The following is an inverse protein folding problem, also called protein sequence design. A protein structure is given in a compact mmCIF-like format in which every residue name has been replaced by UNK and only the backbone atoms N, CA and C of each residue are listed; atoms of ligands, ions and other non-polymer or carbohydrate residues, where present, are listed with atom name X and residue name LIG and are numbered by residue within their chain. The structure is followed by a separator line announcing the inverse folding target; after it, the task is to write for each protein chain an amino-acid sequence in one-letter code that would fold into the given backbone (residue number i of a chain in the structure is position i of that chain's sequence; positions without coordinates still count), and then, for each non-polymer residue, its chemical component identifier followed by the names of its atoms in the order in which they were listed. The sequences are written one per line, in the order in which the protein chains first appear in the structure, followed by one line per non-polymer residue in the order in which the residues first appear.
data_IF_864554108392
#
_entry.id   IF_864554108392
#
_cell.length_a   1.000
_cell.length_b   1.000
_cell.length_c   1.000
_cell.angle_alpha   90.00
_cell.angle_beta   90.00
_cell.angle_gamma   90.00
#
_symmetry.space_group_name_H-M   'P 1'
#
loop_
_entity.id
_entity.type
_entity.pdbx_description
1 polymer ?
#
# COMPACT_ATOMS: atom_id res chain seq x y z
N UNK A 1 28.40 -43.77 5.16
CA UNK A 1 29.23 -43.65 6.51
C UNK A 1 30.01 -43.41 5.12
N UNK A 2 30.45 -42.18 4.18
CA UNK A 2 30.64 -40.80 4.51
C UNK A 2 29.12 -40.60 4.20
N UNK A 3 28.44 -39.53 5.33
CA UNK A 3 27.56 -38.74 5.18
C UNK A 3 27.65 -37.50 5.33
N UNK A 4 28.31 -36.46 4.35
CA UNK A 4 28.87 -35.10 4.57
C UNK A 4 28.94 -34.46 3.64
N UNK A 5 28.04 -34.17 2.64
CA UNK A 5 27.75 -33.28 1.19
C UNK A 5 26.32 -33.09 1.34
N UNK A 6 25.76 -32.57 1.61
CA UNK A 6 24.22 -31.98 1.11
C UNK A 6 24.02 -31.06 0.16
N UNK A 7 24.36 -31.18 -1.12
CA UNK A 7 24.97 -31.09 -2.28
C UNK A 7 23.73 -31.20 -2.92
N UNK A 8 22.83 -31.15 -2.67
CA UNK A 8 21.01 -31.81 -3.42
C UNK A 8 19.67 -30.81 -3.07
N UNK A 9 19.45 -29.61 -3.06
CA UNK A 9 18.23 -29.36 -2.58
C UNK A 9 18.26 -27.94 -3.11
N UNK A 10 18.46 -27.30 -4.03
CA UNK A 10 18.79 -25.65 -5.00
C UNK A 10 17.47 -25.97 -6.02
N UNK A 11 16.69 -26.89 -6.01
CA UNK A 11 15.66 -27.00 -6.66
C UNK A 11 14.08 -26.54 -5.80
N UNK A 12 14.02 -27.33 -5.43
CA UNK A 12 12.63 -27.41 -4.12
C UNK A 12 12.58 -26.37 -3.20
N UNK A 13 13.19 -25.04 -2.57
CA UNK A 13 13.39 -23.82 -2.56
C UNK A 13 12.87 -23.15 -3.36
N UNK A 14 13.09 -23.24 -4.26
CA UNK A 14 13.05 -22.10 -5.86
C UNK A 14 11.67 -22.55 -6.33
N UNK A 15 11.54 -23.69 -6.71
CA UNK A 15 10.18 -24.59 -7.13
C UNK A 15 8.63 -23.87 -5.99
N UNK A 16 9.28 -23.95 -4.79
CA UNK A 16 8.00 -23.76 -3.56
C UNK A 16 7.68 -22.50 -3.63
N UNK A 17 9.04 -21.39 -3.66
CA UNK A 17 8.71 -20.49 -3.72
C UNK A 17 8.24 -19.61 -5.16
N UNK A 18 8.41 -20.12 -6.29
CA UNK A 18 7.63 -19.83 -7.78
C UNK A 18 5.58 -20.34 -7.21
N UNK A 19 5.52 -21.61 -6.70
CA UNK A 19 4.43 -21.91 -6.83
C UNK A 19 3.91 -20.89 -5.37
N UNK A 20 4.14 -20.73 -4.62
CA UNK A 20 3.45 -19.55 -3.82
C UNK A 20 2.95 -18.52 -3.74
N UNK A 21 4.34 -17.83 -4.91
CA UNK A 21 3.80 -16.70 -5.68
C UNK A 21 2.38 -16.85 -6.85
N UNK A 22 2.59 -17.97 -7.36
CA UNK A 22 1.91 -18.01 -8.64
C UNK A 22 0.23 -18.53 -8.04
N UNK A 23 0.07 -18.99 -6.78
CA UNK A 23 -1.04 -19.05 -5.77
C UNK A 23 -1.65 -17.71 -5.34
N UNK A 24 -0.62 -17.00 -4.83
CA UNK A 24 -1.12 -15.68 -4.77
C UNK A 24 -1.58 -14.79 -5.87
N UNK A 25 -0.96 -14.93 -6.90
CA UNK A 25 -1.32 -14.46 -7.65
C UNK A 25 -2.66 -14.58 -8.78
N UNK A 26 -2.88 -15.95 -8.67
CA UNK A 26 -4.27 -16.42 -8.78
C UNK A 26 -5.78 -15.70 -7.76
N UNK A 27 -5.33 -15.97 -6.68
CA UNK A 27 -6.12 -15.27 -5.66
C UNK A 27 -6.16 -13.78 -5.67
N UNK A 28 -5.18 -13.14 -6.00
CA UNK A 28 -5.00 -11.31 -6.57
C UNK A 28 -5.85 -11.12 -7.75
N UNK A 29 -5.93 -11.97 -8.79
CA UNK A 29 -6.75 -11.73 -9.61
C UNK A 29 -8.59 -12.09 -9.26
N UNK A 30 -8.70 -12.59 -8.29
CA UNK A 30 -10.27 -12.91 -7.68
C UNK A 30 -10.04 -11.92 -7.07
N UNK A 31 -9.56 -11.05 -6.04
CA UNK A 31 -9.69 -9.95 -5.20
C UNK A 31 -10.00 -8.98 -6.36
N UNK A 32 -9.02 -8.42 -7.58
CA UNK A 32 -8.90 -7.73 -8.19
C UNK A 32 -11.03 -7.43 -8.28
N UNK A 33 -11.51 -8.78 -9.67
CA UNK A 33 -12.22 -9.32 -9.62
C UNK A 33 -13.42 -8.91 -8.99
N UNK A 34 -13.40 -8.77 -7.23
CA UNK A 34 -14.07 -8.77 -6.03
C UNK A 34 -14.05 -7.57 -6.36
N UNK A 35 -13.05 -6.32 -5.80
CA UNK A 35 -13.03 -4.96 -5.76
C UNK A 35 -13.84 -4.29 -6.97
N UNK A 36 -13.66 -4.56 -7.94
CA UNK A 36 -14.03 -4.25 -9.38
C UNK A 36 -16.12 -4.69 -9.12
N UNK A 37 -16.35 -5.47 -8.68
CA UNK A 37 -17.41 -5.67 -8.30
C UNK A 37 -18.22 -5.17 -7.53
N UNK A 38 -17.46 -4.81 -6.33
CA UNK A 38 -18.02 -3.41 -5.46
C UNK A 38 -17.54 -2.16 -6.25
N UNK A 39 -17.62 -1.87 -7.26
CA UNK A 39 -17.12 -0.39 -8.02
C UNK A 39 -16.03 0.49 -7.50
N UNK A 40 -15.11 -0.41 -6.87
CA UNK A 40 -14.18 0.53 -6.27
C UNK A 40 -12.79 0.49 -6.84
N UNK A 41 -11.76 0.91 -6.42
CA UNK A 41 -10.60 1.82 -6.91
C UNK A 41 -9.96 0.92 -5.69
N UNK A 42 -8.94 -0.03 -6.48
CA UNK A 42 -7.75 -0.29 -4.87
C UNK A 42 -6.32 0.57 -5.05
N UNK A 43 -6.39 1.13 -3.50
CA UNK A 43 -5.09 2.01 -3.46
C UNK A 43 -4.12 1.05 -2.23
N UNK A 44 -3.32 0.31 -2.55
CA UNK A 44 -2.43 -0.19 -1.64
C UNK A 44 -1.23 0.78 -1.33
N UNK A 45 -0.89 1.19 0.23
CA UNK A 45 -0.15 2.14 0.95
C UNK A 45 0.74 1.04 1.23
N UNK A 46 2.39 1.16 0.67
CA UNK A 46 3.36 0.54 1.06
C UNK A 46 4.41 1.79 1.86
N UNK A 47 4.93 1.62 2.86
CA UNK A 47 5.93 2.35 3.67
C UNK A 47 6.96 1.85 4.26
N UNK A 48 8.22 2.53 4.96
CA UNK A 48 8.23 1.86 6.13
C UNK A 48 7.62 2.05 7.54
N UNK A 49 8.10 1.13 8.52
CA UNK A 49 7.13 2.06 9.85
C UNK A 49 7.34 3.37 10.18
N UNK A 50 6.19 3.81 10.55
CA UNK A 50 6.38 5.27 11.03
C UNK A 50 6.21 6.11 9.84
N UNK A 51 6.78 5.73 8.72
CA UNK A 51 6.32 6.83 7.37
C UNK A 51 4.44 7.71 7.49
N UNK A 52 3.85 7.68 7.84
CA UNK A 52 2.70 7.97 8.30
C UNK A 52 1.34 7.81 7.35
N UNK A 53 1.64 6.14 6.83
CA UNK A 53 0.17 5.93 6.03
C UNK A 53 -0.90 6.25 7.11
N UNK A 54 -1.08 5.41 8.03
CA UNK A 54 -2.51 5.70 8.85
C UNK A 54 -2.80 7.19 9.14
N UNK A 55 -2.00 8.08 8.96
CA UNK A 55 -2.41 10.26 9.04
C UNK A 55 -2.92 9.72 8.24
N UNK A 56 -1.91 9.76 6.84
CA UNK A 56 -2.64 10.02 5.30
C UNK A 56 -3.63 9.74 5.19
N UNK A 57 -4.19 8.26 5.35
CA UNK A 57 -5.81 7.93 5.42
C UNK A 57 -6.52 8.81 6.13
N UNK A 58 -6.26 8.83 7.67
CA UNK A 58 -7.28 9.21 8.27
C UNK A 58 -7.41 10.68 8.37
N UNK A 59 -6.64 11.83 7.69
CA UNK A 59 -7.08 12.82 6.92
C UNK A 59 -7.55 12.57 5.40
N UNK A 60 -7.16 11.79 4.38
CA UNK A 60 -8.01 11.33 2.90
C UNK A 60 -9.47 11.37 3.78
N UNK A 61 -9.63 10.15 4.60
CA UNK A 61 -11.41 9.89 4.71
C UNK A 61 -11.63 11.49 5.28
N UNK A 62 -11.42 12.07 6.13
CA UNK A 62 -12.05 13.32 6.43
C UNK A 62 -12.58 14.32 5.10
N UNK A 63 -11.23 14.50 4.64
CA UNK A 63 -11.40 15.56 3.30
C UNK A 63 -12.01 14.81 2.22
N UNK A 64 -12.30 13.40 2.02
CA UNK A 64 -13.11 13.11 0.90
C UNK A 64 -14.52 12.36 1.34
N UNK A 65 -15.23 12.84 2.61
CA UNK A 65 -16.16 12.52 3.34
C UNK A 65 -17.12 12.91 2.75
N UNK A 66 -18.45 12.28 2.53
CA UNK A 66 -19.56 12.82 2.07
C UNK A 66 -19.29 12.89 0.28
N UNK A 67 -17.88 12.71 -0.26
CA UNK A 67 -17.79 12.45 -1.84
C UNK A 67 -17.64 11.21 -2.34
N UNK A 68 -16.93 10.34 -1.84
CA UNK A 68 -16.54 9.04 -2.14
C UNK A 68 -16.67 8.16 -1.24
N UNK A 69 -17.56 6.86 -1.40
CA UNK A 69 -17.32 6.13 -0.49
C UNK A 69 -16.01 5.40 0.10
N UNK A 70 -15.23 5.24 0.83
CA UNK A 70 -14.14 5.07 1.24
C UNK A 70 -14.17 3.57 2.23
N UNK A 71 -13.56 3.04 1.85
CA UNK A 71 -13.39 1.23 3.06
C UNK A 71 -11.66 1.05 2.95
N UNK A 72 -11.21 0.40 4.47
CA UNK A 72 -10.10 0.34 4.77
C UNK A 72 -10.09 -0.87 4.82
N UNK A 73 -9.30 -1.84 4.51
CA UNK A 73 -8.13 -3.09 5.15
C UNK A 73 -6.76 -2.45 5.25
N UNK A 74 -6.28 -2.61 6.30
CA UNK A 74 -5.96 -2.30 7.69
C UNK A 74 -4.98 -3.21 8.31
N UNK A 75 -3.79 -3.81 7.63
CA UNK A 75 -2.56 -4.81 7.82
C UNK A 75 -1.15 -4.19 8.92
N UNK A 76 -1.92 -5.04 9.93
CA UNK A 76 -0.67 -4.85 11.06
C UNK A 76 -0.18 -6.73 11.75
N UNK A 77 0.99 -6.49 12.09
CA UNK A 77 1.71 -7.66 12.25
C UNK A 77 0.73 -8.53 13.81
N UNK A 78 0.70 -7.51 14.43
CA UNK A 78 0.05 -8.06 16.10
C UNK A 78 -1.04 -7.08 17.06
N UNK A 79 -1.59 -5.69 16.42
CA UNK A 79 -2.16 -4.71 16.67
C UNK A 79 -3.77 -4.20 16.00
N UNK A 80 -4.89 -4.10 16.65
CA UNK A 80 -5.75 -3.19 15.79
C UNK A 80 -6.11 -1.62 15.66
N UNK A 81 -4.67 -1.07 16.66
CA UNK A 81 -4.79 0.13 16.69
C UNK A 81 -4.89 1.04 15.61
N UNK A 82 -4.39 1.14 14.74
CA UNK A 82 -4.60 2.09 13.47
C UNK A 82 -5.87 1.62 12.40
N UNK A 83 -6.87 -0.34 12.52
CA UNK A 83 -7.88 0.06 12.51
C UNK A 83 -8.63 0.33 13.27
N UNK A 84 -8.91 0.90 14.60
CA UNK A 84 -9.59 1.54 15.60
C UNK A 84 -9.64 2.71 15.40
N UNK A 85 -8.20 3.16 15.07
CA UNK A 85 -8.36 4.47 14.80
C UNK A 85 -8.84 5.22 13.23
N UNK A 86 -8.52 4.61 12.37
CA UNK A 86 -9.32 4.84 11.02
C UNK A 86 -10.94 4.59 11.29
N UNK A 87 -11.18 3.37 11.77
CA UNK A 87 -13.22 3.27 12.26
C UNK A 87 -13.24 4.50 12.90
N UNK A 88 -12.61 5.00 13.79
CA UNK A 88 -13.25 6.44 14.70
C UNK A 88 -13.58 7.69 13.73
N UNK A 89 -13.11 7.45 12.22
CA UNK A 89 -13.34 8.33 11.27
C UNK A 89 -14.86 7.91 10.62
N UNK A 90 -15.25 7.19 11.20
CA UNK A 90 -16.71 6.52 10.33
C UNK A 90 -16.79 5.99 8.54
N UNK A 91 -15.67 5.43 8.91
CA UNK A 91 -15.33 4.23 7.56
C UNK A 91 -15.38 2.94 7.69
N UNK A 92 -15.86 2.05 6.71
CA UNK A 92 -15.51 0.30 7.19
C UNK A 92 -14.44 -0.08 7.21
N UNK A 93 -13.81 -0.80 7.88
CA UNK A 93 -12.73 -1.02 8.08
C UNK A 93 -12.25 -2.44 8.53
N UNK A 94 -11.77 -3.26 7.15
CA UNK A 94 -11.09 -4.88 8.33
C UNK A 94 -9.85 -4.65 8.64
N UNK A 95 -9.70 -4.58 9.91
CA UNK A 95 -8.28 -5.12 10.67
C UNK A 95 -8.16 -6.30 10.39
N UNK A 96 -6.62 -6.67 10.00
CA UNK A 96 -5.91 -7.86 9.36
C UNK A 96 -5.20 -8.27 10.58
N UNK A 97 -4.54 -8.99 11.14
CA UNK A 97 -3.40 -9.42 11.90
C UNK A 97 -2.44 -10.33 11.24
N UNK A 98 -1.31 -10.43 10.61
CA UNK A 98 -0.74 -11.26 9.82
C UNK A 98 -0.14 -12.65 11.07
N UNK A 99 0.07 -12.55 11.82
CA UNK A 99 0.16 -13.60 12.46
C UNK A 99 2.21 -13.33 12.74
N UNK A 100 2.70 -12.24 12.57
CA UNK A 100 4.28 -12.14 12.55
C UNK A 100 4.82 -12.01 10.78
N UNK A 101 3.50 -11.96 10.11
CA UNK A 101 4.02 -12.34 8.54
C UNK A 101 4.25 -10.28 8.46
N UNK A 102 5.68 -10.23 7.79
CA UNK A 102 6.07 -8.91 7.20
C UNK A 102 5.27 -7.95 6.01
N UNK A 103 4.18 -8.91 5.38
CA UNK A 103 3.89 -8.32 4.78
C UNK A 103 1.95 -8.85 4.90
N UNK A 104 1.23 -8.46 4.26
CA UNK A 104 -0.42 -8.35 3.67
C UNK A 104 0.05 -9.49 2.27
N UNK A 105 -0.92 -10.60 1.95
CA UNK A 105 -0.61 -11.22 1.10
C UNK A 105 -2.55 -11.16 0.37
N UNK A 106 -2.34 -11.70 -0.74
CA UNK A 106 -3.67 -11.76 -1.27
C UNK A 106 -4.92 -12.56 -0.78
N UNK A 107 -4.67 -13.68 0.21
CA UNK A 107 -5.54 -14.53 0.79
C UNK A 107 -6.42 -13.45 1.93
N UNK A 108 -4.79 -13.02 2.65
CA UNK A 108 -5.45 -12.22 3.71
C UNK A 108 -6.49 -11.33 3.40
N UNK A 109 -6.43 -10.26 2.37
CA UNK A 109 -6.72 -9.36 1.59
C UNK A 109 -8.21 -9.93 1.11
N UNK A 110 -8.29 -11.03 0.76
CA UNK A 110 -9.59 -11.49 -0.11
C UNK A 110 -10.26 -12.15 1.80
N UNK A 111 -10.46 -12.13 2.93
CA UNK A 111 -10.80 -11.97 4.28
C UNK A 111 -11.44 -10.78 4.12
N UNK A 112 -10.51 -9.99 4.01
CA UNK A 112 -10.84 -8.84 4.42
C UNK A 112 -12.26 -8.10 3.41
N UNK A 113 -11.67 -8.48 2.07
CA UNK A 113 -12.83 -8.07 1.46
C UNK A 113 -14.01 -8.80 1.44
N UNK A 114 -14.16 -9.72 2.08
CA UNK A 114 -15.56 -10.34 2.50
C UNK A 114 -15.90 -9.77 3.54
N UNK A 115 -15.48 -8.96 4.57
CA UNK A 115 -15.51 -8.80 5.74
C UNK A 115 -16.46 -7.11 5.34
N UNK A 116 -15.57 -6.52 4.59
CA UNK A 116 -15.92 -5.24 4.25
C UNK A 116 -17.44 -5.57 3.38
N UNK A 117 -17.44 -6.50 2.73
CA UNK A 117 -18.86 -6.50 1.79
C UNK A 117 -19.92 -6.59 2.22
N UNK A 118 -19.57 -7.64 3.93
CA UNK A 118 -21.06 -7.73 4.59
C UNK A 118 -21.47 -6.13 5.03
N UNK A 119 -20.53 -5.50 5.75
CA UNK A 119 -20.73 -3.97 6.27
C UNK A 119 -20.92 -2.99 5.51
N UNK A 120 -20.66 -3.11 4.03
CA UNK A 120 -20.87 -2.20 3.19
C UNK A 120 -22.26 -2.39 2.26
N UNK A 121 -22.96 -3.61 2.49
CA UNK A 121 -24.10 -4.04 1.79
C UNK A 121 -24.00 -3.44 -0.01
N UNK A 122 -25.11 -3.66 -0.41
CA UNK A 122 -25.94 -2.80 -1.38
C UNK A 122 -25.06 -1.25 -1.81
N UNK A 123 -24.41 -0.58 -1.17
CA UNK A 123 -23.95 0.71 -1.16
C UNK A 123 -23.10 1.17 -2.14
N UNK A 124 -22.43 0.04 -2.99
CA UNK A 124 -21.38 0.13 -3.54
C UNK A 124 -19.85 0.92 -2.90
N UNK A 125 -18.88 1.18 -3.77
CA UNK A 125 -17.70 1.54 -2.79
C UNK A 125 -16.56 2.03 -3.99
N UNK A 126 -16.00 3.33 -3.95
CA UNK A 126 -15.53 4.44 -4.97
C UNK A 126 -14.03 3.72 -4.58
N UNK A 127 -13.63 3.68 -3.61
CA UNK A 127 -12.11 3.52 -2.99
C UNK A 127 -11.89 3.00 -1.95
N UNK A 128 -11.04 1.76 -2.33
CA UNK A 128 -10.63 0.79 -0.84
C UNK A 128 -9.19 1.41 -0.78
N UNK A 129 -9.22 1.44 0.49
CA UNK A 129 -7.60 1.71 0.94
C UNK A 129 -7.09 0.20 1.10
N UNK A 130 -6.03 -0.38 0.58
CA UNK A 130 -5.28 -1.02 1.77
C UNK A 130 -3.82 -0.53 2.36
N UNK A 131 -3.97 -0.58 3.70
CA UNK A 131 -2.79 -0.30 4.28
C UNK A 131 -1.68 -1.17 5.14
N UNK A 132 -0.90 -1.31 4.20
CA UNK A 132 0.35 -2.31 4.12
C UNK A 132 1.00 -2.12 5.38
N UNK A 133 1.57 -3.42 5.96
CA UNK A 133 2.37 -3.53 7.07
C UNK A 133 3.69 -2.39 6.75
N UNK A 134 3.97 -2.10 7.26
CA UNK A 134 5.22 -0.81 7.50
C UNK A 134 6.86 -1.93 7.15
N UNK A 135 6.55 -2.06 6.04
CA UNK A 135 8.25 -2.73 5.20
C UNK A 135 8.17 -2.40 3.65
N UNK A 136 8.78 -1.71 3.28
CA UNK A 136 9.35 -1.77 2.05
C UNK A 136 10.00 -3.24 1.22
N UNK A 137 10.56 -3.87 1.76
CA UNK A 137 11.07 -5.16 1.04
C UNK A 137 10.19 -6.47 0.72
N UNK A 138 9.45 -6.98 1.86
CA UNK A 138 8.78 -8.13 1.74
C UNK A 138 7.51 -7.86 0.63
N UNK A 139 6.58 -6.54 0.87
CA UNK A 139 5.22 -6.48 0.10
C UNK A 139 5.45 -6.14 -1.54
N UNK A 140 6.47 -5.76 -1.68
CA UNK A 140 7.09 -4.99 -2.55
C UNK A 140 7.10 -6.69 -3.90
N UNK A 141 6.89 -8.01 -3.42
CA UNK A 141 6.83 -9.42 -4.10
C UNK A 141 5.81 -9.84 -4.15
N UNK A 142 4.56 -9.31 -3.63
CA UNK A 142 3.09 -9.62 -3.42
C UNK A 142 2.21 -8.52 -4.18
N UNK A 143 1.72 -9.50 -5.06
CA UNK A 143 0.27 -8.94 -5.87
C UNK A 143 -0.99 -8.73 -4.57
N UNK A 144 -1.91 -7.82 -4.43
CA UNK A 144 -2.84 -7.81 -3.58
C UNK A 144 -4.36 -8.22 -4.17
N UNK A 145 -4.02 -7.61 -5.62
CA UNK A 145 -5.40 -7.51 -6.45
C UNK A 145 -6.09 -5.54 -6.43
N UNK A 146 -4.63 -4.78 -5.81
CA UNK A 146 -4.72 -3.69 -5.95
C UNK A 146 -4.96 -2.80 -7.38
N UNK A 147 -5.19 -2.07 -7.74
CA UNK A 147 -5.33 -1.31 -8.85
C UNK A 147 -3.94 -0.31 -9.10
N UNK A 148 -3.51 0.55 -7.49
CA UNK A 148 -2.65 1.82 -7.82
C UNK A 148 -2.08 1.21 -6.13
N UNK A 149 -0.35 0.96 -6.63
CA UNK A 149 0.51 0.73 -5.65
C UNK A 149 0.98 2.13 -5.47
N UNK A 150 0.89 2.35 -4.29
CA UNK A 150 1.61 3.92 -3.24
C UNK A 150 2.89 3.34 -2.37
N UNK A 151 3.92 4.06 -3.06
CA UNK A 151 5.22 4.19 -2.13
C UNK A 151 5.12 5.18 -1.29
N UNK A 152 5.24 5.73 0.15
CA UNK A 152 5.18 6.69 1.11
C UNK A 152 7.09 6.21 1.63
N UNK A 153 7.94 7.63 1.30
CA UNK A 153 8.80 7.65 2.15
C UNK A 153 8.85 9.02 3.14
N UNK A 154 9.24 8.78 4.23
CA UNK A 154 9.41 10.38 4.93
C UNK A 154 10.68 11.09 5.05
N UNK A 155 10.15 12.23 5.39
CA UNK A 155 11.39 13.35 5.32
C UNK A 155 12.69 12.57 6.07
N UNK A 156 12.34 12.21 7.48
CA UNK A 156 13.16 11.50 8.23
C UNK A 156 14.11 10.71 8.05
N UNK A 157 13.39 9.77 6.67
CA UNK A 157 13.62 8.74 6.58
C UNK A 157 15.42 8.47 5.48
N UNK A 158 15.41 9.55 4.66
CA UNK A 158 16.41 10.04 3.42
C UNK A 158 15.97 9.72 2.77
N UNK A 159 16.28 10.53 1.33
CA UNK A 159 16.05 10.37 -0.10
C UNK A 159 16.66 9.13 -0.61
N UNK A 160 17.59 8.45 -0.11
CA UNK A 160 18.54 7.35 -1.03
C UNK A 160 17.23 5.88 -1.02
N UNK A 161 15.95 6.14 -0.41
CA UNK A 161 15.20 4.97 -0.53
C UNK A 161 15.03 4.47 -1.86
N UNK A 162 14.52 5.29 -2.68
CA UNK A 162 14.59 4.80 -4.06
C UNK A 162 15.62 3.86 -4.38
N UNK A 163 16.85 3.91 -4.18
CA UNK A 163 18.11 3.13 -4.69
C UNK A 163 18.44 1.97 -3.54
N UNK A 164 17.78 1.85 -2.54
CA UNK A 164 18.11 1.18 -1.70
C UNK A 164 16.75 -0.69 -1.31
N UNK A 165 15.57 0.27 -2.23
CA UNK A 165 14.45 -0.38 -2.19
C UNK A 165 13.86 -0.61 -3.71
N UNK A 166 14.83 -0.88 -4.46
CA UNK A 166 13.91 -0.95 -6.28
C UNK A 166 12.92 -1.59 -6.78
N UNK A 167 12.82 -2.92 -5.53
CA UNK A 167 11.96 -3.82 -5.76
C UNK A 167 10.22 -2.90 -5.35
N UNK A 168 10.38 -2.07 -4.65
CA UNK A 168 8.91 -1.27 -3.78
C UNK A 168 8.79 -0.38 -5.17
N UNK A 169 9.73 0.34 -5.72
CA UNK A 169 9.77 1.84 -6.65
C UNK A 169 9.40 1.38 -8.43
N UNK A 170 9.78 -0.01 -8.40
CA UNK A 170 9.85 -0.83 -9.43
C UNK A 170 8.30 -0.64 -10.57
N UNK A 171 7.49 -1.12 -9.66
CA UNK A 171 6.26 -0.80 -9.93
C UNK A 171 4.53 -0.11 -8.90
N UNK A 172 5.39 0.98 -8.69
CA UNK A 172 4.69 1.91 -7.82
C UNK A 172 3.80 2.82 -8.85
N UNK A 173 2.92 3.11 -8.55
CA UNK A 173 2.34 4.21 -9.79
C UNK A 173 2.42 5.76 -9.30
N UNK A 174 2.71 5.86 -7.87
CA UNK A 174 2.75 6.80 -6.98
C UNK A 174 3.64 6.50 -5.91
N UNK A 175 4.81 7.93 -6.09
CA UNK A 175 5.84 8.04 -5.14
C UNK A 175 5.30 9.05 -4.31
N UNK A 176 5.30 9.02 -3.01
CA UNK A 176 4.80 10.27 -2.13
C UNK A 176 5.91 10.43 -0.85
N UNK A 177 6.39 11.26 -1.04
CA UNK A 177 7.08 11.87 0.06
C UNK A 177 6.54 12.41 1.40
N UNK A 178 6.71 11.76 2.40
CA UNK A 178 5.68 12.31 3.61
C UNK A 178 6.36 13.51 4.83
N UNK A 179 5.50 13.72 5.41
CA UNK A 179 6.49 14.83 6.17
C UNK A 179 6.89 15.63 5.92
N UNK A 180 6.68 16.40 4.49
CA UNK A 180 7.53 16.85 3.67
C UNK A 180 7.38 18.38 4.49
N UNK A 181 6.40 18.92 5.62
CA UNK A 181 6.98 20.19 6.70
C UNK A 181 8.58 19.94 7.46
N UNK A 182 8.78 18.87 7.56
CA UNK A 182 10.35 18.56 8.03
C UNK A 182 11.70 18.37 7.06
N UNK A 183 11.16 19.25 5.84
CA UNK A 183 11.99 19.20 4.96
C UNK A 183 13.33 20.22 5.59
N UNK A 184 13.24 20.99 6.27
CA UNK A 184 13.84 22.52 6.84
C UNK A 184 14.83 21.96 8.01
N UNK A 185 14.28 20.75 8.24
CA UNK A 185 15.49 19.80 9.72
C UNK A 185 15.97 18.75 9.07
N UNK A 186 15.83 18.21 8.18
CA UNK A 186 16.47 17.17 7.35
C UNK A 186 17.40 17.29 5.93
N UNK A 187 18.45 17.03 5.89
CA UNK A 187 18.92 16.47 4.74
C UNK A 187 18.43 15.55 3.74
N UNK A 188 17.53 16.18 3.01
CA UNK A 188 16.54 15.16 1.83
C UNK A 188 16.56 16.02 0.67
N UNK A 189 17.13 15.43 -0.29
CA UNK A 189 17.24 15.60 -1.28
C UNK A 189 16.11 15.32 -2.42
N UNK A 190 15.16 16.22 -2.46
CA UNK A 190 13.67 16.11 -3.46
C UNK A 190 14.06 15.54 -4.83
N UNK A 191 15.24 15.93 -5.79
CA UNK A 191 15.61 16.13 -7.20
C UNK A 191 16.77 14.46 -6.56
N UNK A 192 17.17 14.26 -5.86
CA UNK A 192 17.92 12.81 -5.88
C UNK A 192 16.69 11.58 -5.02
N UNK A 193 15.90 12.17 -4.80
CA UNK A 193 15.08 11.25 -4.28
C UNK A 193 14.20 10.89 -6.11
N UNK A 194 13.82 12.01 -6.61
CA UNK A 194 13.11 11.88 -7.80
C UNK A 194 13.69 11.54 -9.09
N UNK A 195 14.89 11.72 -8.82
CA UNK A 195 16.14 10.91 -10.03
C UNK A 195 16.14 9.19 -9.90
N UNK A 196 16.67 9.19 -8.49
CA UNK A 196 16.44 7.57 -8.18
C UNK A 196 15.12 6.81 -8.50
N UNK A 197 14.16 7.35 -8.05
CA UNK A 197 12.53 6.62 -8.39
C UNK A 197 12.49 6.51 -9.85
N UNK A 198 12.98 7.55 -10.88
CA UNK A 198 12.87 7.67 -12.14
C UNK A 198 13.75 6.55 -12.84
N UNK A 199 14.55 6.77 -12.17
CA UNK A 199 16.00 5.21 -13.04
C UNK A 199 15.29 3.82 -12.86
N UNK A 200 14.38 4.03 -11.79
CA UNK A 200 13.47 2.56 -11.74
C UNK A 200 12.26 2.45 -12.54
N UNK A 201 12.05 3.39 -12.47
CA UNK A 201 10.37 3.68 -12.61
C UNK A 201 9.94 4.90 -13.63
N UNK A 202 10.16 5.21 -15.36
CA UNK A 202 10.29 6.63 -15.62
C UNK A 202 9.20 7.07 -15.18
N UNK A 203 8.50 6.09 -15.28
CA UNK A 203 6.35 6.92 -15.43
C UNK A 203 5.84 7.39 -14.13
N UNK A 204 7.30 6.71 -13.14
CA UNK A 204 6.63 7.17 -11.65
C UNK A 204 6.14 8.83 -11.23
N UNK A 205 5.50 8.90 -10.97
CA UNK A 205 4.70 10.45 -10.48
C UNK A 205 5.15 10.43 -9.31
N UNK A 206 6.25 11.78 -8.70
CA UNK A 206 5.91 11.93 -7.24
C UNK A 206 5.51 12.95 -6.72
N UNK A 207 4.82 12.58 -5.04
CA UNK A 207 3.91 13.95 -4.75
C UNK A 207 5.01 14.17 -3.70
N UNK A 208 5.03 15.65 -2.82
CA UNK A 208 5.46 15.81 -1.89
C UNK A 208 4.62 16.64 -0.80
N UNK A 209 4.06 15.91 0.50
CA UNK A 209 3.20 15.90 1.29
C UNK A 209 3.69 16.22 2.54
N UNK A 210 2.47 17.05 3.29
CA UNK A 210 2.85 16.65 4.68
C UNK A 210 1.25 17.19 4.68
N UNK A 211 0.75 16.61 5.95
CA UNK A 211 -0.67 16.77 6.45
C UNK A 211 -0.57 17.56 7.82
N UNK A 212 0.52 17.97 8.13
CA UNK A 212 0.45 18.61 9.53
C UNK A 212 0.26 20.39 8.55
N UNK A 213 1.03 20.85 7.48
CA UNK A 213 0.58 21.60 7.24
C UNK A 213 0.12 22.44 5.81
N UNK A 214 -0.53 20.88 5.45
CA UNK A 214 -1.83 20.70 4.26
C UNK A 214 -0.92 20.89 2.65
N UNK A 215 0.34 20.95 3.29
CA UNK A 215 1.23 20.83 1.63
C UNK A 215 1.06 19.94 0.72
N UNK A 216 0.51 20.21 -0.04
CA UNK A 216 0.52 18.91 -1.16
C UNK A 216 -0.39 18.14 -1.20
N UNK A 217 -1.35 18.36 -0.12
CA UNK A 217 -2.52 17.41 0.11
C UNK A 217 -3.51 17.56 -0.85
N UNK A 218 -3.79 18.55 -1.75
CA UNK A 218 -4.32 18.53 -2.28
C UNK A 218 -4.29 17.86 -3.57
N UNK A 219 -3.10 17.90 -4.29
CA UNK A 219 -2.51 17.43 -5.10
C UNK A 219 -2.82 15.85 -4.86
N UNK A 220 -2.83 15.23 -3.76
CA UNK A 220 -2.78 13.68 -3.05
C UNK A 220 -4.42 13.66 -3.74
N UNK A 221 -5.22 14.53 -3.15
CA UNK A 221 -6.93 14.45 -3.04
C UNK A 221 -7.54 14.07 -4.56
N UNK A 222 -6.41 15.24 -5.84
CA UNK A 222 -6.79 15.15 -6.43
C UNK A 222 -6.33 14.11 -7.85
N UNK A 223 -5.35 13.32 -7.19
CA UNK A 223 -4.96 12.05 -7.64
C UNK A 223 -6.15 10.90 -7.72
N UNK A 224 -6.44 10.63 -6.39
CA UNK A 224 -7.18 10.14 -5.97
C UNK A 224 -9.06 10.00 -6.80
N UNK A 225 -9.18 10.86 -6.46
CA UNK A 225 -10.30 11.43 -7.40
C UNK A 225 -10.27 11.80 -8.92
N UNK A 226 -8.97 11.58 -9.36
CA UNK A 226 -8.71 11.23 -11.00
C UNK A 226 -9.03 9.73 -11.00
N UNK A 227 -9.17 8.98 -10.27
CA UNK A 227 -9.16 7.79 -10.27
C UNK A 227 -10.35 6.94 -10.14
N UNK A 228 -10.80 7.58 -9.47
CA UNK A 228 -13.07 7.49 -9.02
C UNK A 228 -13.39 7.68 -10.69
N UNK A 229 -12.74 8.93 -11.21
CA UNK A 229 -13.65 9.80 -12.16
C UNK A 229 -13.51 8.78 -13.11
N UNK A 230 -12.12 8.33 -13.63
CA UNK A 230 -11.78 7.64 -14.59
C UNK A 230 -12.10 5.74 -15.05
N UNK A 231 -12.83 5.73 -13.66
CA UNK A 231 -13.34 4.52 -13.90
C UNK A 231 -14.92 4.46 -14.09
N UNK A 232 -15.63 5.78 -14.06
CA UNK A 232 -17.02 6.07 -14.05
C UNK A 232 -17.38 6.33 -15.20
N UNK A 233 -16.18 6.93 -16.27
CA UNK A 233 -16.06 6.95 -17.73
C UNK A 233 -15.72 5.85 -19.15
#
# INVERSE_FOLDING_TARGET
MCDSCGCGGHGTVVEVNQSLLAANEARARENRRHIEALGAVAVNLMSAPGSGKTTLLEHTVEALGGRCRIAVIEGDIETERDAERIRAKGVPVAGLTTGGACHLDAPLVHEGLHRLAEEIGSRGLDLLFIENVGNLVCPAAFDLGEHRRVVLVSVPEGSDKPAKYPAAFRRADLFVVSKADLLPHFDFSLEEARTSARALNPGIRMLTVSVADGRGFDAWIDWLTSLVHGRRG
#
